data_IF_606883310477
#
_entry.id   IF_606883310477
#
_cell.length_a   1.000
_cell.length_b   1.000
_cell.length_c   1.000
_cell.angle_alpha   90.00
_cell.angle_beta   90.00
_cell.angle_gamma   90.00
#
_symmetry.space_group_name_H-M   'P 1'
#
loop_
_entity.id
_entity.type
_entity.pdbx_description
1 polymer ?
#
# COMPACT_ATOMS: atom_id res chain seq x y z
N UNK A 1 -12.22 6.09 -18.37
CA UNK A 1 -11.40 5.05 -19.20
C UNK A 1 -10.20 4.37 -18.32
N UNK A 2 -11.33 3.21 -17.57
CA UNK A 2 -10.18 2.61 -16.88
C UNK A 2 -9.07 1.65 -18.06
N UNK A 3 -7.91 1.71 -18.33
CA UNK A 3 -7.20 1.30 -18.96
C UNK A 3 -6.28 -0.49 -18.54
N UNK A 4 -7.00 -0.63 -17.51
CA UNK A 4 -7.22 -2.03 -17.18
C UNK A 4 -7.92 -2.55 -16.85
N UNK A 5 -8.54 -3.97 -17.15
CA UNK A 5 -9.89 -4.28 -17.68
C UNK A 5 -10.57 -5.02 -15.87
N UNK A 6 -9.05 -5.44 -14.84
CA UNK A 6 -8.87 -6.16 -14.24
C UNK A 6 -7.91 -5.86 -13.19
N UNK A 7 -8.45 -5.21 -11.65
CA UNK A 7 -6.89 -5.34 -10.55
C UNK A 7 -7.32 -6.16 -9.76
N UNK A 8 -8.11 -7.40 -9.53
CA UNK A 8 -7.93 -8.70 -8.57
C UNK A 8 -6.68 -8.85 -8.45
N UNK A 9 -6.11 -9.17 -7.24
CA UNK A 9 -4.97 -9.49 -6.88
C UNK A 9 -3.62 -8.38 -7.33
N UNK A 10 -3.91 -7.15 -7.92
CA UNK A 10 -2.59 -6.22 -7.93
C UNK A 10 -2.70 -5.56 -6.63
N UNK A 11 -1.14 -4.95 -7.05
CA UNK A 11 -0.92 -4.19 -5.74
C UNK A 11 -0.19 -3.09 -6.33
N UNK A 12 0.18 -1.95 -5.98
CA UNK A 12 1.44 -1.08 -6.21
C UNK A 12 2.72 -1.05 -5.42
N UNK A 13 3.88 -0.88 -6.18
CA UNK A 13 5.09 -0.82 -5.42
C UNK A 13 5.65 0.45 -5.66
N UNK A 14 6.36 1.27 -4.39
CA UNK A 14 7.10 2.31 -4.91
C UNK A 14 8.20 2.30 -4.43
N UNK A 15 8.89 3.18 -5.02
CA UNK A 15 10.87 2.95 -4.89
C UNK A 15 10.99 4.08 -3.60
N UNK A 16 10.11 4.52 -3.50
CA UNK A 16 10.22 5.83 -2.35
C UNK A 16 9.30 5.55 -1.01
N UNK A 17 9.10 6.63 -0.14
CA UNK A 17 8.54 6.47 0.81
C UNK A 17 6.82 7.03 0.46
N UNK A 18 6.13 5.70 1.28
CA UNK A 18 4.43 5.82 1.22
C UNK A 18 3.75 7.52 2.13
N UNK A 19 3.77 8.50 1.34
CA UNK A 19 2.97 10.01 1.86
C UNK A 19 1.76 9.72 1.92
N UNK A 20 1.22 10.27 2.67
CA UNK A 20 0.11 10.98 2.88
C UNK A 20 -1.32 10.96 1.54
N UNK A 21 -0.50 11.54 0.47
CA UNK A 21 -0.82 11.63 -0.71
C UNK A 21 -0.81 10.46 -1.72
N UNK A 22 0.01 9.71 -1.12
CA UNK A 22 0.18 8.89 -2.26
C UNK A 22 -0.47 7.80 -1.68
N UNK A 23 -0.82 7.67 -0.27
CA UNK A 23 -2.08 6.88 -0.13
C UNK A 23 -3.09 7.32 -0.34
N UNK A 24 -3.87 8.06 -0.63
CA UNK A 24 -4.84 8.90 -1.39
C UNK A 24 -5.12 8.48 -2.50
N UNK A 25 -3.86 8.76 -3.31
CA UNK A 25 -4.39 8.52 -4.73
C UNK A 25 -4.58 6.98 -4.85
N UNK A 26 -3.91 5.85 -3.91
CA UNK A 26 -4.09 4.91 -4.43
C UNK A 26 -5.42 4.43 -3.62
N UNK A 27 -5.84 5.37 -2.89
CA UNK A 27 -7.59 5.08 -2.20
C UNK A 27 -8.60 5.34 -3.18
N UNK A 28 -8.00 6.12 -4.50
CA UNK A 28 -8.98 6.28 -5.38
C UNK A 28 -8.79 5.50 -6.13
N UNK A 29 -7.87 4.12 -6.65
CA UNK A 29 -7.77 3.04 -6.59
C UNK A 29 -8.78 1.80 -6.22
N UNK A 30 -9.13 0.31 -7.10
CA UNK A 30 -9.79 -0.09 -6.21
C UNK A 30 -8.45 -1.30 -5.96
N UNK A 31 -7.08 -1.15 -5.72
CA UNK A 31 -6.30 -1.51 -5.13
C UNK A 31 -6.27 -1.74 -3.39
N UNK A 32 -5.86 -2.69 -3.17
CA UNK A 32 -5.92 -2.96 -1.71
C UNK A 32 -4.66 -2.97 -0.66
N UNK A 33 -3.74 -3.19 -1.86
CA UNK A 33 -2.06 -3.11 -1.56
C UNK A 33 -1.04 -1.92 -1.92
N UNK A 34 -0.57 -1.10 -1.17
CA UNK A 34 0.07 -0.24 -1.26
C UNK A 34 2.64 -0.60 -0.64
N UNK A 35 3.00 -0.99 -1.29
CA UNK A 35 4.26 -1.24 -1.03
C UNK A 35 5.17 -0.31 -1.15
N UNK A 36 6.00 0.24 -0.22
CA UNK A 36 6.85 1.25 -0.15
C UNK A 36 8.43 0.61 0.11
N UNK A 37 9.36 0.80 -0.43
CA UNK A 37 10.65 0.33 -0.61
C UNK A 37 11.04 0.90 0.07
N UNK A 38 10.82 2.36 0.75
CA UNK A 38 11.25 3.09 2.12
C UNK A 38 9.81 3.15 3.27
N UNK A 39 10.04 3.84 4.13
CA UNK A 39 9.67 4.18 5.42
C UNK A 39 8.23 4.97 4.70
N UNK A 40 6.76 4.17 5.20
CA UNK A 40 5.63 5.40 5.26
C UNK A 40 6.03 6.14 6.38
N UNK A 41 5.21 7.49 6.05
CA UNK A 41 4.81 8.47 6.62
C UNK A 41 3.89 8.24 8.38
N UNK A 42 3.75 8.33 9.49
CA UNK A 42 2.42 8.70 10.47
C UNK A 42 1.28 8.53 9.62
N UNK A 43 1.06 9.55 8.91
CA UNK A 43 0.05 10.08 8.79
C UNK A 43 -0.85 9.29 7.66
N UNK A 44 0.53 8.67 6.50
CA UNK A 44 0.00 8.10 5.74
C UNK A 44 -0.42 6.81 6.21
N UNK A 45 0.21 6.01 7.68
CA UNK A 45 -0.25 4.36 7.81
C UNK A 45 -1.65 4.70 8.85
N UNK A 46 -2.00 5.97 9.17
CA UNK A 46 -3.55 6.03 9.88
C UNK A 46 -4.58 6.47 8.68
N UNK A 47 -3.89 6.93 7.65
CA UNK A 47 -5.44 6.88 6.87
C UNK A 47 -5.43 5.50 6.17
N UNK A 48 -4.20 4.67 5.98
CA UNK A 48 -4.43 3.52 5.54
C UNK A 48 -5.08 2.65 6.49
N UNK A 49 -5.22 3.24 7.95
CA UNK A 49 -6.29 2.34 8.85
C UNK A 49 -7.68 2.52 8.99
N UNK A 50 -7.83 3.57 8.48
CA UNK A 50 -9.22 4.30 8.42
C UNK A 50 -9.96 3.81 7.31
N UNK A 51 -9.03 3.41 6.35
CA UNK A 51 -9.61 2.96 5.15
C UNK A 51 -8.40 1.24 4.90
N UNK A 52 -9.59 0.57 4.47
CA UNK A 52 -8.70 -0.86 4.06
C UNK A 52 -8.15 -1.11 3.34
N UNK A 53 -6.81 -0.47 3.29
CA UNK A 53 -5.65 -0.49 2.45
C UNK A 53 -4.49 -0.95 3.29
N UNK A 54 -4.01 -1.96 2.93
CA UNK A 54 -3.00 -2.36 3.33
C UNK A 54 -1.72 -1.76 3.21
N UNK A 55 -0.41 -1.31 4.06
CA UNK A 55 0.64 -0.64 3.69
C UNK A 55 1.60 -1.47 3.98
N UNK A 56 2.85 -1.70 3.27
CA UNK A 56 4.05 -2.22 3.33
C UNK A 56 5.04 -1.39 3.54
N UNK A 57 6.21 -1.39 4.33
CA UNK A 57 7.19 -0.42 4.23
C UNK A 57 8.36 -1.42 4.10
N UNK A 58 9.79 -0.63 4.17
CA UNK A 58 10.77 -1.42 4.07
C UNK A 58 10.60 -2.70 3.43
N UNK A 59 9.76 -2.67 2.01
CA UNK A 59 10.43 -4.14 1.32
C UNK A 59 11.38 -4.59 0.49
N UNK A 60 12.04 -5.35 1.22
CA UNK A 60 13.66 -5.51 0.43
C UNK A 60 13.54 -6.57 0.33
N UNK A 61 14.63 -7.48 -0.54
CA UNK A 61 14.53 -8.96 -0.50
C UNK A 61 13.28 -9.95 -0.24
N UNK A 62 13.64 -10.69 0.97
CA UNK A 62 12.50 -11.33 1.64
C UNK A 62 12.60 -10.85 3.37
N UNK A 63 12.39 -9.23 3.37
CA UNK A 63 11.83 -8.30 4.30
C UNK A 63 11.01 -7.55 4.44
N UNK A 64 9.89 -7.45 4.72
CA UNK A 64 9.25 -6.47 4.62
C UNK A 64 8.32 -5.87 6.18
N UNK A 65 7.85 -4.79 6.64
CA UNK A 65 7.26 -4.94 7.76
C UNK A 65 5.77 -4.01 7.36
N UNK A 66 4.47 -4.87 7.95
CA UNK A 66 3.11 -4.28 7.40
C UNK A 66 3.03 -3.02 8.86
N UNK A 67 2.35 -1.88 8.04
CA UNK A 67 1.82 -0.70 8.82
C UNK A 67 0.14 -1.00 8.59
N UNK A 68 -0.23 -1.91 8.21
CA UNK A 68 -1.95 -1.45 8.17
C UNK A 68 -2.37 -2.59 7.55
N UNK A 69 -3.97 -3.47 7.80
CA UNK A 69 -4.45 -4.11 7.44
C UNK A 69 -3.80 -5.74 7.41
N UNK A 70 -2.92 -5.75 8.07
CA UNK A 70 -1.85 -7.47 7.89
C UNK A 70 -2.82 -8.89 7.18
N UNK A 71 -4.14 -8.37 7.36
CA UNK A 71 -5.35 -10.44 7.39
C UNK A 71 -5.15 -10.28 5.84
N UNK A 72 -4.39 -9.27 5.19
CA UNK A 72 -4.42 -9.95 3.58
C UNK A 72 -2.91 -10.70 3.11
N UNK A 73 -2.06 -10.64 3.73
CA UNK A 73 -0.37 -10.87 3.90
C UNK A 73 -0.74 -12.38 4.64
N UNK A 74 0.08 -13.12 3.35
CA UNK A 74 -0.03 -14.27 4.14
C UNK A 74 1.88 -14.56 3.82
N UNK A 75 2.09 -14.93 5.32
CA UNK A 75 3.46 -15.46 5.30
C UNK A 75 3.90 -17.16 5.24
#
# INVERSE_FOLDING_TARGET
>A
RKLIDNLDGSFIVCSSRASYEMVQKVLVTDIPILIAISAPTSMAVNLALQHDLSVIGFARDKRFVVYSHKNRIIE
#
